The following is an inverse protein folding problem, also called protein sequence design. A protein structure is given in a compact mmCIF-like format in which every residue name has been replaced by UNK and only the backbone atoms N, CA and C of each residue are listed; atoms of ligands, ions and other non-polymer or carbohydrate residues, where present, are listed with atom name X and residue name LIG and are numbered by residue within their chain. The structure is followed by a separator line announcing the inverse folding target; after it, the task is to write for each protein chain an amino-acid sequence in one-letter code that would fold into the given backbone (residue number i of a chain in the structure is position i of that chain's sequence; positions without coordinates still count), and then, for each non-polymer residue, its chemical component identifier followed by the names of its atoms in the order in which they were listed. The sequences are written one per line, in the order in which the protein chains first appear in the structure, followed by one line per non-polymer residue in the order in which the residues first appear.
data_IF_185207587508
#
_entry.id   IF_185207587508
#
_cell.length_a   1.000
_cell.length_b   1.000
_cell.length_c   1.000
_cell.angle_alpha   90.00
_cell.angle_beta   90.00
_cell.angle_gamma   90.00
#
_symmetry.space_group_name_H-M   'P 1'
#
loop_
_entity.id
_entity.type
_entity.pdbx_description
1 polymer ?
#
# COMPACT_ATOMS: atom_id res chain seq x y z
N UNK A 1 -3.77 -11.77 -15.40
CA UNK A 1 -5.50 -11.77 -14.82
C UNK A 1 -6.29 -10.76 -15.31
N UNK A 2 -7.55 -10.83 -15.00
CA UNK A 2 -8.76 -9.85 -15.41
C UNK A 2 -8.89 -9.41 -14.25
N UNK A 3 -9.49 -8.43 -13.67
CA UNK A 3 -10.03 -7.50 -12.81
C UNK A 3 -10.87 -7.08 -13.17
N UNK A 4 -12.58 -8.24 -11.69
CA UNK A 4 -13.30 -7.49 -11.46
C UNK A 4 -14.06 -6.40 -11.97
N UNK A 5 -15.20 -5.53 -12.28
CA UNK A 5 -15.92 -4.99 -12.36
C UNK A 5 -16.32 -4.15 -10.67
N UNK A 6 -16.14 -5.10 -9.25
CA UNK A 6 -16.29 -4.94 -8.32
C UNK A 6 -15.06 -4.47 -7.76
N UNK A 7 -13.99 -5.09 -8.08
CA UNK A 7 -12.86 -4.15 -7.77
C UNK A 7 -12.69 -2.73 -8.70
N UNK A 8 -12.76 -2.96 -9.66
CA UNK A 8 -12.85 -1.42 -10.64
C UNK A 8 -13.64 -0.63 -9.88
N UNK A 9 -15.04 -0.75 -9.56
CA UNK A 9 -14.99 0.03 -8.83
C UNK A 9 -15.28 0.65 -7.02
N UNK A 10 -14.63 -0.40 -6.40
CA UNK A 10 -13.42 0.00 -5.41
C UNK A 10 -12.56 0.93 -5.66
N UNK A 11 -11.51 0.92 -6.60
CA UNK A 11 -10.58 1.81 -6.69
C UNK A 11 -11.34 3.23 -7.43
N UNK A 12 -11.95 3.18 -8.39
CA UNK A 12 -12.93 4.10 -9.25
C UNK A 12 -13.29 5.03 -8.22
N UNK A 13 -13.92 4.51 -7.08
CA UNK A 13 -14.56 5.26 -5.56
C UNK A 13 -13.59 5.79 -5.03
N UNK A 14 -12.12 5.17 -4.53
CA UNK A 14 -11.47 5.63 -3.69
C UNK A 14 -10.51 6.68 -4.52
N UNK A 15 -10.19 6.65 -6.27
CA UNK A 15 -9.73 7.66 -7.17
C UNK A 15 -10.93 8.74 -6.76
N UNK A 16 -11.73 8.82 -6.72
CA UNK A 16 -12.76 10.01 -6.71
C UNK A 16 -12.62 10.55 -5.30
N UNK A 17 -12.76 9.82 -4.51
CA UNK A 17 -12.52 10.20 -2.65
C UNK A 17 -11.08 11.22 -2.59
N UNK A 18 -9.96 10.46 -3.68
CA UNK A 18 -8.82 11.15 -3.54
C UNK A 18 -8.72 12.31 -4.49
N UNK A 19 -9.44 12.69 -5.77
CA UNK A 19 -9.50 13.92 -6.66
C UNK A 19 -8.44 13.13 -7.46
N UNK A 20 -8.06 11.90 -7.84
CA UNK A 20 -7.11 11.48 -9.00
C UNK A 20 -5.88 11.49 -8.56
N UNK A 21 -5.74 11.16 -7.42
CA UNK A 21 -4.28 11.02 -6.71
C UNK A 21 -3.87 9.76 -6.01
N UNK A 22 -3.82 8.97 -6.36
CA UNK A 22 -3.59 7.66 -6.72
C UNK A 22 -2.50 7.34 -7.45
N UNK A 23 -1.21 6.82 -6.75
CA UNK A 23 -0.16 6.85 -7.61
C UNK A 23 0.29 5.26 -8.07
N UNK A 24 -0.31 4.39 -7.87
CA UNK A 24 -0.04 2.93 -7.86
C UNK A 24 -1.31 2.23 -8.16
N UNK A 25 -2.26 3.00 -8.72
CA UNK A 25 -3.96 2.81 -9.28
C UNK A 25 -4.12 1.21 -9.79
N UNK A 26 -3.37 0.80 -10.84
CA UNK A 26 -3.38 -0.22 -11.74
C UNK A 26 -2.59 -1.79 -10.24
N UNK A 27 -1.57 -1.30 -10.13
CA UNK A 27 -1.17 -2.42 -8.97
C UNK A 27 -1.78 -2.29 -7.68
N UNK A 28 -2.45 -1.55 -7.21
CA UNK A 28 -3.52 -1.73 -5.96
C UNK A 28 -4.99 -2.22 -6.59
N UNK A 29 -5.22 -2.17 -7.83
CA UNK A 29 -6.40 -2.48 -8.29
C UNK A 29 -5.62 -4.34 -8.55
N UNK A 30 -4.62 -4.71 -8.17
CA UNK A 30 -4.05 -5.91 -9.01
C UNK A 30 -4.07 -6.83 -7.58
N UNK A 31 -3.71 -5.81 -6.32
CA UNK A 31 -3.34 -6.26 -4.89
C UNK A 31 -5.38 -6.74 -4.31
N UNK A 32 -5.79 -5.83 -4.59
CA UNK A 32 -7.50 -6.40 -4.25
C UNK A 32 -8.19 -7.10 -4.94
N UNK A 33 -7.49 -7.11 -6.28
CA UNK A 33 -8.35 -8.85 -7.10
C UNK A 33 -7.70 -9.87 -6.93
N UNK A 34 -6.57 -10.32 -6.43
CA UNK A 34 -5.87 -11.23 -5.88
C UNK A 34 -6.70 -11.59 -4.50
N UNK A 35 -6.52 -10.48 -3.25
CA UNK A 35 -6.85 -10.88 -2.07
C UNK A 35 -8.19 -11.22 -2.17
N UNK A 36 -9.37 -10.96 -2.88
CA UNK A 36 -10.61 -10.82 -2.96
C UNK A 36 -10.36 -12.48 -4.10
N UNK A 37 -9.73 -12.95 -4.74
CA UNK A 37 -10.18 -14.10 -5.64
C UNK A 37 -9.81 -15.41 -4.28
N UNK A 38 -8.54 -15.17 -3.75
CA UNK A 38 -8.62 -16.19 -2.73
C UNK A 38 -8.13 -16.05 -1.43
N UNK A 39 -9.40 -15.12 -1.17
CA UNK A 39 -9.77 -15.15 0.64
C UNK A 39 -8.98 -14.57 1.21
N UNK A 40 -7.55 -13.75 0.74
CA UNK A 40 -6.44 -13.15 1.73
C UNK A 40 -6.82 -11.87 2.26
N UNK A 41 -8.40 -11.46 3.02
CA UNK A 41 -8.35 -10.52 3.18
C UNK A 41 -7.53 -10.10 4.66
N UNK A 42 -7.21 -10.79 5.24
CA UNK A 42 -6.19 -10.83 6.57
C UNK A 42 -4.73 -10.02 6.00
N UNK A 43 -3.99 -11.10 4.99
CA UNK A 43 -3.28 -10.37 4.63
C UNK A 43 -3.18 -8.63 3.82
N UNK A 44 -4.39 -8.48 3.42
CA UNK A 44 -4.78 -7.56 2.92
C UNK A 44 -4.73 -6.27 3.88
N UNK A 45 -5.28 -6.18 4.85
CA UNK A 45 -6.07 -5.68 5.94
C UNK A 45 -4.42 -5.46 6.62
N UNK A 46 -3.43 -6.02 7.00
CA UNK A 46 -2.17 -5.87 7.21
C UNK A 46 -1.01 -5.22 6.62
N UNK A 47 -1.61 -5.55 5.11
CA UNK A 47 -0.66 -4.75 4.15
C UNK A 47 -1.28 -3.35 4.46
N UNK A 48 -2.66 -2.91 4.86
CA UNK A 48 -3.22 -1.45 4.43
C UNK A 48 -2.99 -0.98 5.93
N UNK A 49 -2.63 -1.81 6.68
CA UNK A 49 -2.50 -0.89 7.98
C UNK A 49 -0.84 -0.31 8.25
N UNK A 50 0.13 -1.24 7.81
CA UNK A 50 1.37 -1.35 7.73
C UNK A 50 2.26 -0.31 6.66
N UNK A 51 1.22 -0.15 5.37
CA UNK A 51 0.82 1.05 4.79
C UNK A 51 0.55 2.85 5.15
N UNK A 52 -0.35 2.41 5.89
CA UNK A 52 -1.06 3.36 6.38
C UNK A 52 0.35 4.29 7.75
N UNK A 53 0.44 3.32 8.70
CA UNK A 53 2.09 3.26 9.26
C UNK A 53 3.29 3.96 8.44
N UNK A 54 3.49 3.16 7.64
CA UNK A 54 4.51 4.08 6.57
C UNK A 54 4.57 5.00 6.05
N UNK A 55 3.52 5.51 5.40
CA UNK A 55 2.98 6.52 4.80
C UNK A 55 2.87 8.05 5.62
N UNK A 56 2.27 7.29 7.35
CA UNK A 56 2.28 8.66 8.33
C UNK A 56 3.97 9.04 8.52
N UNK A 57 5.00 8.11 8.99
CA UNK A 57 6.00 8.19 8.93
C UNK A 57 6.62 9.30 8.28
N UNK A 58 6.74 8.45 6.74
CA UNK A 58 7.60 9.46 5.74
C UNK A 58 7.24 10.22 5.66
N UNK A 59 5.44 10.48 5.54
CA UNK A 59 5.21 11.97 5.17
C UNK A 59 5.40 13.04 6.44
N UNK A 60 5.61 12.92 7.84
CA UNK A 60 6.06 13.24 8.87
C UNK A 60 7.83 13.92 8.69
N UNK A 61 8.59 12.47 8.33
CA UNK A 61 9.53 12.85 7.80
C UNK A 61 10.11 13.82 6.50
N UNK A 62 9.67 13.98 6.03
CA UNK A 62 9.66 15.26 4.35
C UNK A 62 10.02 16.68 5.31
N UNK A 63 9.28 16.48 6.24
CA UNK A 63 8.76 17.95 6.71
C UNK A 63 9.80 18.35 8.22
N UNK A 64 10.37 17.52 8.83
CA UNK A 64 11.36 17.33 9.95
C UNK A 64 12.94 17.46 9.68
N UNK A 65 13.59 18.92 10.02
CA UNK A 65 14.78 18.73 10.47
C UNK A 65 15.53 17.74 10.04
N UNK A 66 16.04 17.21 9.25
CA UNK A 66 17.78 16.12 8.94
C UNK A 66 18.34 15.89 10.07
N UNK A 67 18.36 17.43 10.92
CA UNK A 67 19.27 16.61 12.27
C UNK A 67 18.26 16.87 13.50
N UNK A 68 17.24 16.86 13.26
CA UNK A 68 16.22 16.47 14.65
C UNK A 68 16.40 15.24 15.70
N UNK A 69 16.44 15.27 17.00
CA UNK A 69 16.78 14.51 17.61
C UNK A 69 15.69 13.02 17.57
N UNK A 70 16.09 11.86 17.30
CA UNK A 70 14.88 10.76 17.03
C UNK A 70 14.78 10.31 15.50
N UNK A 71 15.61 11.22 14.59
CA UNK A 71 15.38 10.76 13.07
C UNK A 71 15.80 9.47 12.91
N UNK A 72 16.86 9.26 13.15
CA UNK A 72 17.19 7.46 12.84
C UNK A 72 16.40 6.68 13.86
N UNK A 73 15.38 7.11 14.61
CA UNK A 73 14.53 5.64 14.97
C UNK A 73 13.33 5.81 13.58
N UNK A 74 13.47 6.88 13.20
CA UNK A 74 11.88 7.05 12.48
C UNK A 74 12.49 6.75 11.05
N UNK A 75 13.68 6.48 10.73
CA UNK A 75 14.37 6.06 9.47
C UNK A 75 14.19 4.74 9.66
N UNK A 76 15.04 4.04 10.44
CA UNK A 76 14.96 2.76 11.19
C UNK A 76 13.39 1.82 11.04
N UNK A 77 11.97 2.94 11.52
CA UNK A 77 11.31 2.35 11.64
C UNK A 77 10.52 2.07 10.07
N UNK A 78 10.46 3.26 9.59
CA UNK A 78 10.88 2.78 7.95
C UNK A 78 11.22 1.86 7.32
N UNK A 79 12.68 1.61 7.69
CA UNK A 79 13.06 0.64 6.40
C UNK A 79 12.71 -1.12 7.16
N UNK A 80 11.84 -1.14 8.92
CA UNK A 80 11.22 -2.32 8.88
C UNK A 80 9.69 -2.04 8.90
N UNK A 81 9.19 -0.75 8.19
CA UNK A 81 7.84 -0.97 7.40
C UNK A 81 7.65 -1.50 6.49
N UNK A 82 8.89 -0.89 5.49
CA UNK A 82 9.54 -1.42 3.97
C UNK A 82 9.59 -2.92 3.81
N UNK A 83 10.16 -3.16 4.94
CA UNK A 83 10.60 -4.83 4.57
C UNK A 83 9.13 -5.77 5.27
N UNK A 84 8.19 -5.04 6.24
CA UNK A 84 6.70 -6.02 6.03
C UNK A 84 5.78 -5.79 5.01
N UNK A 85 6.05 -4.42 4.51
CA UNK A 85 5.37 -4.55 3.32
C UNK A 85 5.60 -5.05 2.22
N UNK A 86 7.23 -5.52 1.80
CA UNK A 86 7.27 -6.26 1.05
C UNK A 86 7.22 -7.61 1.23
N UNK A 87 7.07 -8.23 2.42
CA UNK A 87 6.58 -9.87 2.71
C UNK A 87 5.05 -9.80 2.37
N UNK A 88 4.24 -8.83 3.14
CA UNK A 88 2.72 -9.22 2.66
C UNK A 88 2.62 -9.09 0.98
N UNK A 89 3.44 -7.87 0.52
CA UNK A 89 3.37 -8.65 -1.35
C UNK A 89 3.92 -9.45 -1.72
N UNK A 90 5.32 -10.10 -1.35
CA UNK A 90 5.74 -11.50 -1.86
C UNK A 90 4.40 -12.50 -1.35
N UNK A 91 3.75 -12.40 -0.17
CA UNK A 91 2.81 -13.26 -0.20
C UNK A 91 1.43 -13.24 -1.14
N UNK A 92 1.17 -12.16 -1.32
CA UNK A 92 -0.45 -11.83 -2.32
C UNK A 92 0.26 -12.03 -3.58
N UNK A 93 2.03 -12.20 -3.84
CA UNK A 93 2.69 -11.86 -5.48
C UNK A 93 2.05 -13.65 -5.79
N UNK A 94 2.31 -14.67 -4.75
CA UNK A 94 2.29 -16.31 -5.01
C UNK A 94 0.96 -16.53 -5.29
N UNK A 95 0.17 -16.17 -5.55
CA UNK A 95 -0.99 -16.37 -6.12
C UNK A 95 -1.16 -15.65 -7.82
N UNK A 96 -0.20 -14.48 -7.87
CA UNK A 96 -0.47 -14.12 -9.32
C UNK A 96 0.28 -14.84 -10.41
N UNK A 97 -0.44 -14.33 -11.64
CA UNK A 97 0.31 -14.96 -12.71
C UNK A 97 1.73 -14.32 -12.98
N UNK A 98 2.94 -15.28 -13.90
CA UNK A 98 3.93 -15.43 -13.93
C UNK A 98 4.72 -13.97 -13.81
N UNK A 99 3.92 -13.28 -15.01
CA UNK A 99 3.79 -11.55 -15.19
C UNK A 99 3.86 -10.88 -14.07
N UNK A 100 2.92 -11.00 -13.49
CA UNK A 100 2.12 -10.23 -12.45
C UNK A 100 3.45 -10.21 -11.07
N UNK A 101 3.91 -11.44 -11.01
CA UNK A 101 4.56 -12.01 -10.05
C UNK A 101 5.68 -11.17 -10.19
N UNK A 102 6.60 -11.08 -11.53
CA UNK A 102 8.27 -11.06 -11.89
C UNK A 102 7.92 -9.03 -11.79
N UNK A 103 6.70 -8.46 -12.26
CA UNK A 103 6.51 -7.34 -11.97
C UNK A 103 6.51 -6.95 -10.59
N UNK A 104 6.25 -7.52 -9.83
CA UNK A 104 6.11 -7.09 -8.40
C UNK A 104 7.42 -7.44 -7.69
N UNK A 105 8.50 -8.34 -8.29
CA UNK A 105 9.45 -9.08 -7.43
C UNK A 105 10.56 -7.47 -8.30
N UNK A 106 9.99 -6.59 -9.52
CA UNK A 106 11.27 -5.66 -10.17
C UNK A 106 10.73 -4.64 -9.07
N UNK A 107 9.63 -4.32 -9.44
CA UNK A 107 9.00 -3.44 -8.85
C UNK A 107 9.20 -2.85 -7.13
N UNK A 108 8.65 -3.79 -6.34
CA UNK A 108 8.50 -3.87 -4.80
C UNK A 108 10.00 -4.13 -4.50
N UNK A 109 10.09 -6.19 -4.85
CA UNK A 109 10.62 -6.72 -3.91
C UNK A 109 12.51 -6.39 -3.94
N UNK A 110 13.06 -5.85 -4.85
CA UNK A 110 14.27 -5.83 -5.68
C UNK A 110 14.42 -4.62 -4.43
N UNK A 111 16.07 -5.38 -4.32
CA UNK A 111 17.28 -4.08 -2.86
C UNK A 111 17.37 -3.03 -3.92
N UNK A 112 16.60 -1.99 -4.57
CA UNK A 112 16.78 -0.76 -4.78
C UNK A 112 16.39 0.64 -4.09
N UNK A 113 16.83 1.46 -4.08
CA UNK A 113 16.28 2.78 -3.78
C UNK A 113 15.10 3.24 -4.42
N UNK A 114 14.81 2.93 -5.79
CA UNK A 114 13.38 2.63 -7.03
C UNK A 114 12.58 1.67 -6.12
N UNK A 115 12.73 0.93 -5.35
CA UNK A 115 11.82 -0.36 -4.81
C UNK A 115 11.44 0.32 -3.56
N UNK A 116 12.12 0.94 -2.58
CA UNK A 116 11.60 1.44 -1.57
C UNK A 116 10.84 2.81 -1.66
N UNK A 117 10.88 3.70 -2.99
CA UNK A 117 9.99 4.95 -3.60
C UNK A 117 9.12 4.26 -3.63
N UNK A 118 9.18 2.57 -4.46
CA UNK A 118 7.33 2.15 -5.45
C UNK A 118 6.95 1.82 -3.71
N UNK A 119 7.46 1.11 -3.02
CA UNK A 119 6.87 0.97 -1.44
C UNK A 119 6.08 2.57 -0.98
N UNK A 120 6.77 3.34 -0.87
CA UNK A 120 6.20 4.33 -0.40
C UNK A 120 5.41 5.16 -1.24
N UNK A 121 4.84 5.06 -2.65
CA UNK A 121 3.86 5.35 -3.09
C UNK A 121 3.21 4.25 -3.18
N UNK A 122 2.98 3.06 -3.09
CA UNK A 122 1.95 2.07 -2.52
C UNK A 122 1.25 2.51 -0.81
N UNK A 123 1.94 2.88 -0.15
CA UNK A 123 1.76 3.27 1.03
C UNK A 123 0.91 4.24 1.39
N UNK A 124 0.93 5.45 0.05
CA UNK A 124 0.29 6.69 0.09
C UNK A 124 -1.30 5.93 -0.24
N UNK A 125 -0.99 5.75 -1.24
CA UNK A 125 -2.56 4.60 -1.88
C UNK A 125 -3.35 4.01 -0.73
N UNK A 126 -2.32 3.18 -0.13
CA UNK A 126 -3.13 1.99 0.77
C UNK A 126 -3.50 2.96 2.24
N UNK A 127 -3.04 4.17 2.25
CA UNK A 127 -3.24 4.83 3.56
C UNK A 127 -4.51 5.78 3.14
N UNK A 128 -4.51 6.03 2.02
CA UNK A 128 -5.93 6.63 1.41
C UNK A 128 -7.31 5.29 1.83
N UNK A 129 -6.87 4.43 1.57
CA UNK A 129 -7.99 3.60 1.30
C UNK A 129 -8.29 3.28 2.87
N UNK A 130 -7.12 3.07 4.19
CA UNK A 130 -7.69 2.96 5.17
C UNK A 130 -8.28 4.30 5.73
N UNK A 131 -8.35 5.26 5.50
CA UNK A 131 -8.54 6.66 5.43
C UNK A 131 -10.31 6.75 5.33
N UNK A 132 -10.56 6.50 4.39
CA UNK A 132 -11.68 6.13 3.19
C UNK A 132 -12.43 4.92 4.25
N UNK A 133 -12.00 4.05 4.71
CA UNK A 133 -12.99 2.64 5.60
C UNK A 133 -13.47 3.28 6.80
N UNK A 134 -12.34 4.45 7.33
CA UNK A 134 -12.70 4.73 8.93
C UNK A 134 -13.84 5.81 9.02
N UNK A 135 -13.27 6.88 7.69
CA UNK A 135 -15.05 7.67 7.04
C UNK A 135 -15.51 7.08 7.42
N UNK A 136 -16.03 5.45 6.56
CA UNK A 136 -17.56 5.29 6.58
C UNK A 136 -17.75 4.41 7.34
N UNK A 137 -17.41 4.17 8.43
CA UNK A 137 -17.27 3.45 9.64
C UNK A 137 -17.76 4.14 10.56
N UNK A 138 -17.38 5.54 10.41
CA UNK A 138 -17.95 6.31 11.85
C UNK A 138 -19.44 6.94 11.14
N UNK A 139 -19.29 7.05 9.81
CA UNK A 139 -20.78 7.49 9.04
C UNK A 139 -21.66 6.61 9.29
N UNK A 140 -21.62 5.16 9.13
CA UNK A 140 -22.83 4.20 9.62
C UNK A 140 -22.61 3.86 11.38
N UNK A 141 -21.74 4.44 11.68
CA UNK A 141 -22.25 3.92 13.28
C UNK A 141 -23.18 5.40 13.87
N UNK A 142 -23.78 5.94 13.25
CA UNK A 142 -24.42 7.44 13.16
C UNK A 142 -26.06 7.44 12.70
#
# INVERSE_FOLDING_TARGET
MIISEDTKAVVDYLNQYTNGNLRKKNDFESILEICANYDNADTLNRLVFSGKSLWNIYSKMRKVNPNAEGIELLQKETERLCNEMSEFLREISEFADFELKSRFEDVYLALTRGAVKNLIDLAHDLAKFKDLQTELRQRNSH
#
